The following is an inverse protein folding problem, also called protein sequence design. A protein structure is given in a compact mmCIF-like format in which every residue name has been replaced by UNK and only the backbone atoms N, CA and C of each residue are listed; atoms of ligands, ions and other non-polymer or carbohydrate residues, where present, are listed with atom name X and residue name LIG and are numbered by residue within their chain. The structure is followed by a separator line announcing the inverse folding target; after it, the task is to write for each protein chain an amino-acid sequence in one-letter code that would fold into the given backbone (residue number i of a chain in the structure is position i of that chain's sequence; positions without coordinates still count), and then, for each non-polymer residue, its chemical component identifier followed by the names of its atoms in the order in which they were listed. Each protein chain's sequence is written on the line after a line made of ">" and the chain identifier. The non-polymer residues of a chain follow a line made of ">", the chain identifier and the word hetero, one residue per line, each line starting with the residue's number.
data_IF_332851864240
#
_entry.id   IF_332851864240
#
_cell.length_a   1.000
_cell.length_b   1.000
_cell.length_c   1.000
_cell.angle_alpha   90.00
_cell.angle_beta   90.00
_cell.angle_gamma   90.00
#
_symmetry.space_group_name_H-M   'P 1'
#
loop_
_entity.id
_entity.type
_entity.pdbx_description
1 polymer ?
#
# COMPACT_ATOMS: atom_id res chain seq x y z
N UNK A 1 -15.38 5.75 -6.54
CA UNK A 1 -14.78 4.46 -6.60
C UNK A 1 -13.35 4.72 -6.94
N UNK A 2 -12.47 4.69 -6.05
CA UNK A 2 -10.92 5.29 -6.40
C UNK A 2 -9.95 4.85 -5.95
N UNK A 3 -9.01 4.57 -7.39
CA UNK A 3 -7.46 4.63 -6.78
C UNK A 3 -6.81 3.90 -5.67
N UNK A 4 -7.01 2.76 -6.37
CA UNK A 4 -5.67 1.22 -6.44
C UNK A 4 -6.65 0.39 -6.85
N UNK A 5 -7.21 0.19 -8.60
CA UNK A 5 -8.10 -0.30 -9.05
C UNK A 5 -8.12 -2.33 -8.65
N UNK A 6 -7.18 -2.68 -7.70
CA UNK A 6 -6.72 -3.47 -6.97
C UNK A 6 -6.98 -4.31 -5.68
N UNK A 7 -7.81 -2.90 -5.05
CA UNK A 7 -8.28 -2.47 -3.71
C UNK A 7 -9.33 -2.85 -3.50
N UNK A 8 -10.60 -3.57 -2.73
CA UNK A 8 -11.56 -3.33 -2.48
C UNK A 8 -11.50 -1.79 -1.91
N UNK A 9 -12.42 -1.10 -1.85
CA UNK A 9 -13.14 0.05 -0.93
C UNK A 9 -12.94 -0.42 0.80
N UNK A 10 -13.46 -1.38 0.85
CA UNK A 10 -13.17 -2.40 2.70
C UNK A 10 -11.86 -2.34 3.34
N UNK A 11 -10.57 -2.35 2.31
CA UNK A 11 -9.54 -2.36 2.61
C UNK A 11 -8.08 -1.17 2.94
N UNK A 12 -9.50 -0.02 2.85
CA UNK A 12 -8.86 1.50 2.94
C UNK A 12 -9.81 1.98 4.62
N UNK A 13 -9.24 2.70 5.34
CA UNK A 13 -9.28 3.30 6.56
C UNK A 13 -8.47 4.41 6.46
N UNK A 14 -9.58 5.56 6.25
CA UNK A 14 -8.69 6.81 6.35
C UNK A 14 -9.63 7.28 7.81
N UNK A 15 -9.19 7.20 8.59
CA UNK A 15 -9.86 8.03 10.15
C UNK A 15 -10.47 9.29 10.01
N UNK A 16 -9.37 10.24 9.36
CA UNK A 16 -9.46 11.90 9.15
C UNK A 16 -9.29 12.15 7.60
N UNK A 17 -9.52 13.21 6.71
CA UNK A 17 -9.13 13.66 5.38
C UNK A 17 -8.76 14.51 5.34
N UNK A 18 -8.07 15.11 4.07
CA UNK A 18 -7.42 16.44 4.02
C UNK A 18 -5.80 15.99 4.28
N UNK A 19 -4.97 17.01 4.22
CA UNK A 19 -3.63 17.38 3.91
C UNK A 19 -2.94 17.88 3.57
N UNK A 20 -1.95 18.32 4.08
CA UNK A 20 -1.07 19.83 3.86
C UNK A 20 0.35 19.02 2.70
N UNK A 21 0.98 19.47 1.45
CA UNK A 21 2.06 19.33 1.12
C UNK A 21 3.16 19.55 1.41
N UNK A 22 4.32 18.64 1.22
CA UNK A 22 5.38 18.83 1.94
C UNK A 22 6.85 18.54 1.16
N UNK A 23 6.47 17.77 -0.11
CA UNK A 23 7.48 17.25 -0.75
C UNK A 23 7.13 17.72 -1.99
N UNK A 24 8.13 17.60 -3.45
CA UNK A 24 7.89 17.31 -4.67
C UNK A 24 6.69 16.36 -4.86
N UNK A 25 6.60 15.30 -3.54
CA UNK A 25 6.08 13.90 -4.56
C UNK A 25 4.29 14.71 -4.15
N UNK A 26 4.15 15.39 -3.40
CA UNK A 26 2.95 16.19 -3.46
C UNK A 26 2.82 16.94 -4.06
N UNK A 27 3.06 17.68 -5.66
CA UNK A 27 3.25 18.35 -6.64
C UNK A 27 1.57 18.34 -7.17
N UNK A 28 1.77 17.09 -7.59
CA UNK A 28 0.75 16.43 -8.64
C UNK A 28 -0.61 15.10 -7.61
N UNK A 29 -0.81 15.89 -6.35
CA UNK A 29 -1.09 14.56 -5.37
C UNK A 29 -2.59 14.49 -6.03
N UNK A 30 -2.81 13.29 -6.01
CA UNK A 30 -4.25 12.53 -6.86
C UNK A 30 -5.81 12.99 -5.58
N UNK A 31 -5.15 13.27 -4.55
CA UNK A 31 -6.53 13.55 -3.57
C UNK A 31 -6.52 15.04 -3.80
N UNK A 32 -5.78 16.03 -4.12
CA UNK A 32 -6.10 17.59 -4.29
C UNK A 32 -6.39 17.57 -6.02
N UNK A 33 -6.17 16.68 -6.71
CA UNK A 33 -6.71 16.89 -8.60
C UNK A 33 -8.47 15.95 -8.06
N UNK A 34 -8.60 14.66 -7.10
CA UNK A 34 -9.88 14.48 -6.69
C UNK A 34 -11.00 15.02 -5.78
N UNK A 35 -10.25 15.88 -5.05
CA UNK A 35 -11.55 16.87 -4.04
C UNK A 35 -11.40 18.03 -5.21
N UNK A 36 -10.35 18.65 -5.35
CA UNK A 36 -10.84 20.07 -6.48
C UNK A 36 -12.01 19.27 -7.59
N UNK A 37 -12.17 17.98 -7.45
CA UNK A 37 -13.38 18.06 -8.44
C UNK A 37 -14.72 17.98 -8.07
N UNK A 38 -14.56 17.64 -7.12
CA UNK A 38 -15.52 17.78 -5.96
C UNK A 38 -16.14 18.95 -4.98
N UNK A 39 -15.35 19.61 -4.99
CA UNK A 39 -15.35 21.38 -4.49
C UNK A 39 -14.91 20.94 -3.05
N UNK A 40 -13.97 19.97 -2.67
CA UNK A 40 -13.49 19.59 -1.75
C UNK A 40 -12.49 20.92 -1.37
N UNK A 41 -11.98 21.16 -0.30
CA UNK A 41 -10.87 21.70 -0.18
C UNK A 41 -9.87 20.62 0.86
N UNK A 42 -9.13 20.03 -0.18
CA UNK A 42 -8.05 18.74 0.65
C UNK A 42 -7.32 19.77 1.45
N UNK A 43 -6.82 20.53 1.70
CA UNK A 43 -6.18 21.35 2.73
C UNK A 43 -7.15 21.43 4.55
N UNK A 44 -8.21 21.25 4.46
CA UNK A 44 -9.14 21.16 5.29
C UNK A 44 -9.04 19.94 5.89
N UNK A 45 -8.39 19.93 7.07
CA UNK A 45 -8.22 18.13 7.79
C UNK A 45 -8.98 18.12 8.98
N UNK A 46 -10.18 16.78 7.98
CA UNK A 46 -11.18 16.66 9.41
C UNK A 46 -11.32 15.21 9.72
N UNK A 47 -11.90 14.58 10.87
CA UNK A 47 -12.65 13.79 10.74
C UNK A 47 -13.54 12.88 9.98
N UNK A 48 -13.38 11.85 9.85
CA UNK A 48 -14.27 10.99 8.65
C UNK A 48 -15.45 10.07 9.38
N UNK A 49 -16.69 10.38 8.64
CA UNK A 49 -17.41 9.50 9.23
C UNK A 49 -17.34 7.90 9.58
N UNK A 50 -16.22 7.45 8.93
CA UNK A 50 -15.94 5.94 9.18
C UNK A 50 -14.49 5.93 9.74
N UNK A 51 -14.55 6.89 11.07
CA UNK A 51 -13.25 7.06 11.44
C UNK A 51 -12.90 5.58 12.51
N UNK A 52 -14.11 5.17 12.87
CA UNK A 52 -14.61 3.88 13.52
C UNK A 52 -14.54 2.81 13.17
N UNK A 53 -14.19 3.15 11.60
CA UNK A 53 -14.35 1.55 10.55
C UNK A 53 -14.19 0.00 11.20
N UNK A 54 -12.63 0.21 11.39
CA UNK A 54 -12.31 -1.06 11.81
C UNK A 54 -13.03 -1.78 12.88
N UNK A 55 -13.76 -1.30 13.93
CA UNK A 55 -14.66 -1.46 15.02
C UNK A 55 -16.25 -2.05 14.34
N UNK A 56 -16.55 -1.99 13.02
CA UNK A 56 -17.95 -2.16 12.73
C UNK A 56 -18.19 -3.55 12.73
N UNK A 57 -19.39 -4.09 13.52
CA UNK A 57 -20.05 -5.07 13.64
C UNK A 57 -21.03 -5.25 12.40
N UNK A 58 -21.54 -6.52 12.18
CA UNK A 58 -22.76 -7.03 11.42
C UNK A 58 -23.81 -7.22 12.19
N UNK A 59 -24.97 -7.38 12.23
CA UNK A 59 -25.87 -7.95 12.95
C UNK A 59 -26.01 -9.35 13.53
N UNK A 60 -25.08 -10.06 13.58
CA UNK A 60 -24.61 -11.01 14.37
C UNK A 60 -23.94 -10.76 15.47
N UNK A 61 -23.43 -9.64 15.47
CA UNK A 61 -22.25 -9.25 16.63
C UNK A 61 -21.07 -9.77 16.08
N UNK A 62 -20.15 -10.64 14.95
CA UNK A 62 -19.29 -10.76 14.31
C UNK A 62 -18.54 -9.22 13.70
N UNK A 63 -17.50 -9.05 13.57
CA UNK A 63 -16.75 -7.71 13.35
C UNK A 63 -17.17 -7.77 11.21
N UNK A 64 -17.48 -6.61 11.07
CA UNK A 64 -17.40 -6.39 9.63
C UNK A 64 -16.26 -6.80 8.40
N UNK A 65 -15.13 -6.45 8.94
CA UNK A 65 -13.87 -6.29 8.75
C UNK A 65 -13.25 -7.78 9.24
N UNK A 66 -12.83 -9.10 8.73
CA UNK A 66 -12.22 -10.32 9.02
C UNK A 66 -11.01 -9.83 9.74
N UNK A 67 -10.69 -10.84 10.71
CA UNK A 67 -9.43 -11.18 11.31
C UNK A 67 -8.42 -11.81 10.27
N UNK A 68 -7.52 -11.41 10.50
CA UNK A 68 -6.35 -11.94 9.27
C UNK A 68 -6.29 -10.56 8.04
N UNK A 69 -7.11 -9.85 7.94
CA UNK A 69 -7.30 -8.90 7.37
C UNK A 69 -6.17 -7.74 7.34
N UNK A 70 -5.61 -7.34 5.81
CA UNK A 70 -4.64 -5.95 6.13
C UNK A 70 -5.20 -4.67 5.01
N UNK A 71 -5.49 -4.02 6.57
CA UNK A 71 -5.75 -2.80 5.78
C UNK A 71 -5.22 -1.45 5.53
N UNK A 72 -5.03 -0.62 4.98
CA UNK A 72 -4.08 0.26 4.31
C UNK A 72 -4.83 1.23 5.31
N UNK A 73 -3.77 2.33 5.71
CA UNK A 73 -4.36 3.83 6.38
C UNK A 73 -3.98 4.99 6.04
N UNK A 74 -4.66 5.89 5.96
CA UNK A 74 -4.35 7.20 5.54
C UNK A 74 -3.95 7.47 3.98
N UNK A 75 -4.59 6.74 3.11
CA UNK A 75 -4.52 7.38 1.85
C UNK A 75 -5.30 8.06 1.15
N UNK A 76 -6.17 8.78 1.89
CA UNK A 76 -7.02 9.91 1.82
C UNK A 76 -6.25 11.45 2.44
N UNK A 77 -5.13 10.79 2.96
CA UNK A 77 -4.63 12.04 4.52
C UNK A 77 -3.05 11.35 4.17
N UNK A 78 -2.29 12.02 5.53
CA UNK A 78 -1.79 11.66 6.14
C UNK A 78 -1.07 11.52 7.49
N UNK A 79 -1.41 10.20 7.91
CA UNK A 79 -1.20 9.84 9.23
C UNK A 79 -1.23 10.36 10.69
N UNK A 80 0.33 11.16 10.26
CA UNK A 80 1.29 12.18 11.41
C UNK A 80 0.98 13.83 10.79
N UNK A 81 -0.30 13.80 10.08
CA UNK A 81 -0.53 15.21 9.81
C UNK A 81 -1.02 15.86 11.50
N UNK A 82 -0.89 16.99 11.52
CA UNK A 82 -0.43 17.82 12.78
C UNK A 82 -1.86 18.20 13.31
N UNK A 83 -3.12 18.47 12.33
CA UNK A 83 -4.32 18.44 13.05
C UNK A 83 -5.18 17.64 13.29
N UNK A 84 -4.22 16.19 12.82
CA UNK A 84 -4.96 15.14 13.46
C UNK A 84 -4.20 14.84 15.00
N UNK A 85 -3.43 15.22 15.67
CA UNK A 85 -3.29 15.21 17.11
C UNK A 85 -4.13 14.80 17.71
N UNK A 86 -4.70 15.99 17.65
CA UNK A 86 -6.21 15.72 18.54
C UNK A 86 -7.47 14.37 18.69
N UNK A 87 -7.13 13.90 17.36
CA UNK A 87 -7.61 12.24 17.28
C UNK A 87 -6.50 10.72 17.38
N UNK A 88 -5.56 11.22 16.95
CA UNK A 88 -4.55 10.23 16.65
C UNK A 88 -4.76 9.20 17.82
N UNK A 89 -4.55 9.66 19.44
CA UNK A 89 -4.80 8.57 20.41
C UNK A 89 -5.99 7.77 20.19
N UNK A 90 -7.04 7.95 19.91
CA UNK A 90 -8.31 7.41 19.97
C UNK A 90 -7.77 6.34 18.51
N UNK A 91 -7.26 6.88 17.41
CA UNK A 91 -7.09 5.99 16.64
C UNK A 91 -5.96 5.10 16.79
N UNK A 92 -5.22 5.40 17.67
CA UNK A 92 -3.94 4.30 18.33
C UNK A 92 -4.82 3.16 18.61
N UNK A 93 -5.88 3.80 19.71
CA UNK A 93 -7.04 3.02 20.50
C UNK A 93 -7.72 1.27 19.24
N UNK A 94 -8.24 2.42 18.47
CA UNK A 94 -8.83 1.85 17.39
C UNK A 94 -7.74 0.30 17.00
N UNK A 95 -6.75 0.97 16.72
CA UNK A 95 -5.80 -0.47 16.20
C UNK A 95 -5.23 -1.37 17.08
N UNK A 96 -4.87 -0.91 18.43
CA UNK A 96 -4.62 -1.59 19.28
C UNK A 96 -6.03 -3.18 19.66
N UNK A 97 -7.11 -2.37 19.37
CA UNK A 97 -8.16 -3.37 19.76
C UNK A 97 -8.29 -4.25 18.73
N UNK A 98 -7.92 -3.97 17.86
CA UNK A 98 -7.82 -4.74 16.72
C UNK A 98 -6.44 -6.17 16.22
N UNK A 99 -5.97 -6.59 17.52
CA UNK A 99 -4.76 -7.69 17.17
C UNK A 99 -5.00 -8.37 16.12
N UNK A 100 -6.27 -8.71 15.72
CA UNK A 100 -6.23 -9.89 14.48
C UNK A 100 -6.20 -8.83 13.27
N UNK A 101 -5.86 -8.21 13.14
CA UNK A 101 -5.33 -7.29 11.95
C UNK A 101 -4.53 -6.35 11.59
N UNK A 102 -4.01 -6.54 10.40
CA UNK A 102 -2.68 -5.83 9.86
C UNK A 102 -3.18 -4.61 9.56
N UNK A 103 -2.58 -3.23 10.27
CA UNK A 103 -2.74 -2.16 9.65
C UNK A 103 -1.59 -1.54 9.04
N UNK A 104 -1.38 -1.07 7.65
CA UNK A 104 -0.44 -0.65 7.04
C UNK A 104 -0.52 1.27 7.00
N UNK A 105 0.56 2.10 8.12
CA UNK A 105 0.62 3.33 7.87
C UNK A 105 1.49 3.68 6.65
N UNK A 106 0.83 4.46 5.81
CA UNK A 106 1.63 5.51 5.40
C UNK A 106 2.29 6.92 5.62
N UNK A 107 3.40 7.22 5.65
CA UNK A 107 3.58 8.57 5.85
C UNK A 107 4.96 9.57 4.86
N UNK A 108 4.28 10.82 4.56
CA UNK A 108 5.74 11.54 3.87
C UNK A 108 6.56 12.68 5.16
N UNK A 109 5.58 12.60 6.76
CA UNK A 109 6.16 12.93 7.72
C UNK A 109 6.97 12.45 8.70
N UNK A 110 7.93 11.48 8.23
CA UNK A 110 8.80 10.92 8.79
C UNK A 110 9.46 10.95 10.51
N UNK A 111 9.85 12.41 10.21
CA UNK A 111 9.87 13.35 11.48
C UNK A 111 9.52 13.61 12.29
N UNK A 112 8.06 12.76 11.98
CA UNK A 112 6.52 13.00 13.30
C UNK A 112 6.25 11.95 13.69
N UNK A 113 6.94 10.85 13.13
CA UNK A 113 6.03 9.70 13.69
C UNK A 113 6.84 9.27 15.28
N UNK A 114 7.94 9.60 15.70
CA UNK A 114 8.23 9.04 17.08
C UNK A 114 7.22 9.76 18.26
N UNK A 115 7.28 11.35 17.93
CA UNK A 115 6.83 12.38 19.20
C UNK A 115 4.96 11.72 18.86
N UNK A 116 4.41 10.90 17.90
CA UNK A 116 3.38 10.75 17.55
C UNK A 116 2.85 9.20 17.59
N UNK A 117 3.74 8.67 18.60
CA UNK A 117 3.51 7.07 18.77
C UNK A 117 2.52 7.13 19.79
N UNK A 118 1.87 6.23 20.57
CA UNK A 118 1.23 5.67 21.58
C UNK A 118 2.49 5.12 22.98
N UNK A 119 2.04 5.91 23.97
CA UNK A 119 2.92 6.12 24.78
C UNK A 119 3.20 4.27 25.50
N UNK A 120 2.55 3.42 25.14
CA UNK A 120 2.55 1.83 25.08
C UNK A 120 3.27 0.80 23.97
N UNK A 121 3.75 2.00 23.00
CA UNK A 121 4.30 1.74 21.46
C UNK A 121 4.93 0.35 22.04
N UNK A 122 6.51 0.68 23.14
CA UNK A 122 7.31 -0.26 23.66
C UNK A 122 8.43 -0.27 22.00
N UNK A 123 8.71 -1.67 21.49
CA UNK A 123 9.22 -2.40 20.60
C UNK A 123 8.43 -2.34 19.09
N UNK A 124 7.20 -1.34 18.77
CA UNK A 124 6.48 -1.61 18.05
C UNK A 124 4.89 -2.51 18.37
N UNK A 125 4.34 -2.20 17.64
CA UNK A 125 2.84 -3.08 17.74
C UNK A 125 2.81 -4.54 16.45
N UNK A 126 2.50 -5.78 16.90
CA UNK A 126 2.67 -6.92 16.25
C UNK A 126 1.97 -6.74 14.80
N UNK A 127 0.93 -5.79 15.11
CA UNK A 127 -0.04 -5.68 13.82
C UNK A 127 -0.26 -4.10 12.88
N UNK A 128 1.40 -3.64 13.41
CA UNK A 128 1.57 -2.40 12.48
C UNK A 128 2.90 -2.68 11.61
N UNK A 129 2.50 -2.44 10.31
CA UNK A 129 3.17 -2.03 9.37
C UNK A 129 3.67 -0.90 9.00
N UNK A 130 4.43 -0.11 9.76
CA UNK A 130 5.01 1.42 9.66
C UNK A 130 5.94 1.67 8.01
N UNK A 131 5.47 2.47 7.32
CA UNK A 131 6.10 2.59 6.13
C UNK A 131 5.79 4.18 5.86
N UNK A 132 7.16 4.59 5.21
CA UNK A 132 7.41 5.70 4.50
C UNK A 132 7.57 5.91 3.22
N UNK A 133 7.09 7.29 2.60
CA UNK A 133 7.32 7.36 1.28
C UNK A 133 8.45 7.93 0.73
N UNK A 134 9.29 7.53 -0.39
CA UNK A 134 10.56 7.11 -1.31
C UNK A 134 10.66 7.86 -2.47
N UNK A 135 10.05 9.27 -2.54
CA UNK A 135 9.84 9.75 -4.27
C UNK A 135 10.62 9.50 -4.97
N UNK A 136 11.78 10.21 -4.76
CA UNK A 136 13.12 10.21 -5.33
C UNK A 136 14.59 9.76 -4.36
N UNK A 137 15.54 10.09 -4.58
CA UNK A 137 16.96 9.42 -3.90
C UNK A 137 16.93 10.46 -2.52
N UNK A 138 16.49 11.90 -2.49
CA UNK A 138 16.24 12.97 -1.70
C UNK A 138 15.40 12.68 -0.67
N UNK A 139 14.51 12.00 -1.16
CA UNK A 139 12.78 11.04 0.06
C UNK A 139 13.56 10.26 0.75
N UNK A 140 14.77 9.23 -0.36
CA UNK A 140 14.74 8.23 0.48
C UNK A 140 15.70 8.34 1.26
N UNK A 141 16.80 9.19 1.76
CA UNK A 141 18.23 9.52 2.26
C UNK A 141 17.55 10.52 3.43
N UNK A 142 16.41 10.83 3.16
CA UNK A 142 16.08 11.93 3.96
C UNK A 142 15.27 11.28 5.36
N UNK A 143 14.13 10.13 4.58
CA UNK A 143 13.36 9.65 5.86
C UNK A 143 13.58 7.99 5.58
N UNK A 144 14.22 7.19 4.89
CA UNK A 144 14.50 5.75 5.54
C UNK A 144 15.90 5.79 6.62
N UNK A 145 16.47 6.44 6.69
CA UNK A 145 17.15 6.41 8.03
C UNK A 145 16.26 6.66 9.48
N UNK A 146 15.37 8.05 9.38
CA UNK A 146 14.96 8.31 10.34
C UNK A 146 13.74 6.80 11.11
N UNK A 147 13.21 6.27 9.83
CA UNK A 147 12.52 4.96 9.73
C UNK A 147 13.15 3.56 10.24
N UNK A 148 14.54 3.24 10.16
CA UNK A 148 14.80 2.95 10.49
C UNK A 148 15.45 2.64 11.99
N UNK A 149 15.94 4.13 12.36
CA UNK A 149 16.07 4.10 13.66
C UNK A 149 15.00 3.71 14.98
N UNK A 150 13.39 3.81 14.02
CA UNK A 150 12.47 4.09 14.94
C UNK A 150 12.11 2.14 15.85
N UNK A 151 11.88 2.25 16.90
CA UNK A 151 11.44 1.05 17.74
C UNK A 151 9.90 0.31 17.11
N UNK A 152 10.12 0.13 15.73
CA UNK A 152 8.72 -0.53 14.97
C UNK A 152 8.85 -2.36 14.77
N UNK A 153 7.92 -2.72 14.37
CA UNK A 153 8.44 -4.46 14.42
C UNK A 153 8.70 -4.49 13.17
N UNK A 154 7.64 -3.92 12.01
CA UNK A 154 7.47 -4.11 10.67
C UNK A 154 7.68 -2.79 10.36
N UNK A 155 8.21 -2.82 9.15
CA UNK A 155 8.89 -1.55 8.27
C UNK A 155 8.52 -1.60 6.94
N UNK A 156 8.33 -1.07 6.28
CA UNK A 156 8.31 -0.76 4.77
C UNK A 156 8.61 0.52 4.02
N UNK A 157 8.49 0.62 2.92
CA UNK A 157 8.31 1.89 2.47
C UNK A 157 7.59 1.93 0.92
N UNK A 158 7.39 3.26 0.42
CA UNK A 158 6.50 3.22 -0.76
C UNK A 158 7.27 4.10 -1.71
N UNK A 159 7.83 4.06 -3.05
CA UNK A 159 7.94 4.86 -3.73
C UNK A 159 7.15 5.47 -4.77
N UNK A 160 6.28 6.16 -4.19
CA UNK A 160 4.86 6.34 -4.81
C UNK A 160 4.63 7.75 -4.70
N UNK A 161 4.49 8.77 -5.52
CA UNK A 161 4.69 8.57 -7.04
C UNK A 161 5.94 8.60 -7.14
N UNK A 162 6.78 7.87 -7.90
CA UNK A 162 8.31 7.09 -8.27
C UNK A 162 8.36 8.00 -9.37
N UNK A 163 9.14 9.35 -8.91
CA UNK A 163 9.48 10.59 -10.08
C UNK A 163 11.26 10.54 -10.14
N UNK A 164 12.00 9.91 -9.53
CA UNK A 164 13.35 9.90 -10.03
C UNK A 164 13.75 8.44 -9.48
N UNK A 165 15.39 7.66 -9.69
CA UNK A 165 15.73 7.02 -9.78
C UNK A 165 15.70 6.70 -8.22
N UNK A 166 16.35 5.70 -7.54
CA UNK A 166 16.98 5.12 -6.15
C UNK A 166 17.66 4.25 -5.82
N UNK A 167 18.78 4.32 -4.75
CA UNK A 167 19.41 2.97 -4.84
C UNK A 167 19.19 3.41 -3.04
N UNK A 168 18.70 2.21 -2.61
CA UNK A 168 18.57 1.87 -1.83
C UNK A 168 19.19 0.79 -1.04
N UNK A 169 19.83 0.12 -1.81
CA UNK A 169 20.81 -1.02 -1.78
C UNK A 169 21.25 -1.16 0.14
N UNK A 170 21.64 -0.24 0.47
CA UNK A 170 22.39 0.00 2.43
C UNK A 170 20.94 0.01 3.13
N UNK A 171 20.02 0.61 2.64
CA UNK A 171 18.78 0.28 3.46
C UNK A 171 18.46 -0.89 3.73
N UNK A 172 18.49 -1.53 2.58
CA UNK A 172 17.46 -3.07 2.60
C UNK A 172 18.58 -4.37 3.46
N UNK A 173 20.03 -3.60 3.17
CA UNK A 173 21.06 -4.39 3.44
C UNK A 173 21.07 -4.56 4.95
N UNK A 174 20.27 -3.41 5.47
CA UNK A 174 20.31 -3.90 7.19
C UNK A 174 19.07 -4.77 7.87
N UNK A 175 18.40 -5.28 6.73
CA UNK A 175 17.52 -6.55 7.09
C UNK A 175 16.20 -6.08 7.71
N UNK A 176 15.92 -4.55 7.94
CA UNK A 176 14.74 -4.15 9.08
C UNK A 176 13.61 -3.97 7.85
N UNK A 177 13.88 -3.75 6.30
CA UNK A 177 13.15 -3.71 5.39
C UNK A 177 12.17 -5.15 4.84
N UNK A 178 10.72 -4.78 5.19
CA UNK A 178 10.16 -6.23 4.57
C UNK A 178 9.17 -6.01 3.44
N UNK A 179 8.70 -4.70 3.18
CA UNK A 179 8.10 -4.68 1.95
C UNK A 179 7.78 -3.31 1.09
N UNK A 180 8.16 -3.50 -0.19
CA UNK A 180 8.35 -2.41 -1.09
C UNK A 180 6.82 -2.14 -2.12
N UNK A 181 6.45 -0.83 -1.69
CA UNK A 181 5.58 -0.77 -3.18
C UNK A 181 6.08 0.33 -3.66
N UNK A 182 5.88 -0.15 -5.13
CA UNK A 182 6.66 1.09 -6.27
C UNK A 182 5.09 1.66 -6.93
N UNK A 183 4.92 2.70 -7.58
CA UNK A 183 3.42 3.18 -8.36
C UNK A 183 4.17 4.82 -8.96
N UNK A 184 3.43 5.13 -9.84
CA UNK A 184 3.85 5.97 -11.27
C UNK A 184 2.65 6.83 -10.06
N UNK A 185 3.08 8.40 -11.02
CA UNK A 185 1.94 9.75 -10.77
C UNK A 185 1.16 9.51 -11.47
N UNK A 186 -0.11 9.95 -10.98
CA UNK A 186 -1.65 9.27 -11.79
C UNK A 186 -2.13 11.10 -12.14
N UNK A 187 -3.01 11.21 -13.17
CA UNK A 187 -4.02 12.37 -13.83
C UNK A 187 -2.59 12.98 -14.11
N UNK A 188 -3.49 14.37 -14.39
CA UNK A 188 -3.05 15.77 -14.82
C UNK A 188 -1.72 15.99 -14.42
N UNK A 189 -1.00 16.67 -15.05
CA UNK A 189 0.66 16.87 -14.84
C UNK A 189 1.36 15.92 -14.35
N UNK A 190 1.08 14.53 -14.18
CA UNK A 190 1.37 13.40 -13.71
C UNK A 190 3.10 13.38 -14.77
N UNK A 191 4.27 13.29 -14.00
CA UNK A 191 5.33 13.53 -14.08
C UNK A 191 5.96 12.16 -14.41
N UNK A 192 7.21 11.38 -15.31
CA UNK A 192 7.45 10.34 -15.85
C UNK A 192 7.49 9.48 -14.90
N UNK A 193 7.50 8.04 -15.21
CA UNK A 193 7.54 6.75 -14.06
C UNK A 193 8.54 5.91 -15.33
N UNK A 194 9.69 5.89 -14.96
CA UNK A 194 10.91 4.86 -15.89
C UNK A 194 10.58 3.55 -15.54
N UNK A 195 10.48 2.73 -16.78
CA UNK A 195 10.67 1.49 -16.35
C UNK A 195 11.88 0.69 -15.70
N UNK A 196 13.14 1.31 -16.20
CA UNK A 196 14.50 1.01 -15.90
C UNK A 196 14.39 1.40 -14.72
N UNK A 197 13.84 2.51 -13.78
CA UNK A 197 13.90 2.67 -12.31
C UNK A 197 13.44 1.62 -11.63
N UNK A 198 12.27 1.55 -11.90
CA UNK A 198 10.93 0.67 -11.60
C UNK A 198 12.06 -1.01 -11.50
N UNK A 199 12.45 -0.79 -12.50
CA UNK A 199 13.27 -2.76 -12.89
C UNK A 199 14.19 -2.43 -11.96
N UNK A 200 15.41 -1.25 -11.38
CA UNK A 200 16.40 -1.15 -10.58
C UNK A 200 15.93 -1.68 -9.33
N UNK A 201 14.81 -1.02 -9.09
CA UNK A 201 14.17 -0.88 -7.31
C UNK A 201 14.03 -2.83 -7.10
N UNK A 202 13.29 -2.90 -8.57
CA UNK A 202 12.93 -4.26 -8.44
C UNK A 202 14.43 -5.70 -8.21
N UNK A 203 15.05 -5.41 -8.36
CA UNK A 203 16.52 -5.65 -8.35
C UNK A 203 16.84 -5.60 -7.46
N UNK A 204 17.37 -4.75 -6.59
CA UNK A 204 17.80 -4.29 -5.35
C UNK A 204 16.94 -4.87 -3.96
N UNK A 205 15.32 -4.91 -4.13
CA UNK A 205 14.32 -5.69 -3.33
C UNK A 205 15.04 -7.26 -3.84
N UNK A 206 14.85 -7.73 -4.95
CA UNK A 206 15.26 -8.91 -5.18
C UNK A 206 16.64 -9.42 -4.81
N UNK A 207 17.57 -8.79 -4.31
CA UNK A 207 18.68 -9.10 -3.96
C UNK A 207 18.89 -9.38 -2.32
N UNK A 208 18.06 -8.48 -1.82
CA UNK A 208 17.85 -8.74 -0.51
C UNK A 208 16.82 -9.22 0.04
N UNK A 209 15.97 -10.30 -0.80
CA UNK A 209 14.81 -11.27 -0.67
C UNK A 209 13.81 -10.45 0.18
N UNK A 210 13.60 -8.88 -0.03
CA UNK A 210 12.24 -8.02 0.33
C UNK A 210 11.04 -8.32 -0.71
N UNK A 211 10.19 -8.14 -0.41
CA UNK A 211 9.13 -7.86 -0.89
C UNK A 211 8.72 -7.19 -1.96
N UNK A 212 8.84 -7.08 -3.31
CA UNK A 212 8.58 -5.78 -4.47
C UNK A 212 6.99 -6.05 -4.99
N UNK A 213 6.32 -4.75 -4.61
CA UNK A 213 4.85 -5.22 -5.37
C UNK A 213 4.88 -3.40 -6.24
N UNK A 214 5.08 -3.80 -8.28
CA UNK A 214 4.42 -2.81 -8.52
C UNK A 214 2.88 -2.74 -9.31
N UNK A 215 2.86 -1.80 -8.17
CA UNK A 215 1.08 -1.58 -8.22
C UNK A 215 0.61 -0.51 -9.21
N UNK A 216 1.05 0.15 -10.15
CA UNK A 216 0.31 0.89 -11.20
C UNK A 216 1.82 1.85 -11.70
N UNK A 217 1.56 1.83 -13.00
CA UNK A 217 2.59 2.21 -14.21
C UNK A 217 2.25 4.23 -13.91
N UNK A 218 1.33 4.43 -13.05
CA UNK A 218 1.16 5.96 -13.35
C UNK A 218 0.58 6.63 -15.09
N UNK A 219 0.31 8.07 -14.72
CA UNK A 219 -0.34 8.47 -15.61
C UNK A 219 0.24 8.28 -17.20
N UNK A 220 2.00 8.79 -16.84
CA UNK A 220 3.19 8.82 -18.15
C UNK A 220 3.96 7.87 -17.29
N UNK A 221 4.24 6.91 -18.24
CA UNK A 221 5.30 5.54 -17.98
C UNK A 221 6.14 5.86 -19.41
N UNK A 222 7.13 5.33 -19.04
CA UNK A 222 8.15 5.49 -19.97
C UNK A 222 8.85 4.24 -20.09
N UNK A 223 9.16 3.43 -21.17
CA UNK A 223 9.95 2.05 -21.48
C UNK A 223 10.48 2.32 -22.87
N UNK A 224 11.75 1.98 -23.17
CA UNK A 224 12.21 1.70 -24.32
C UNK A 224 12.88 2.69 -25.06
N UNK A 225 12.85 4.25 -24.40
CA UNK A 225 12.61 5.58 -25.22
C UNK A 225 11.37 5.86 -25.18
N UNK A 226 10.13 4.75 -25.10
CA UNK A 226 8.71 5.70 -25.84
C UNK A 226 7.90 5.95 -24.31
N UNK A 227 6.98 7.09 -24.39
CA UNK A 227 6.23 7.23 -23.58
C UNK A 227 4.96 6.84 -24.06
N UNK A 228 4.34 6.41 -22.75
CA UNK A 228 3.23 6.18 -22.55
C UNK A 228 2.18 6.75 -21.69
N UNK A 229 1.11 7.06 -22.35
CA UNK A 229 -0.11 7.56 -21.81
C UNK A 229 -1.38 7.05 -21.44
N UNK A 230 -1.54 6.59 -20.14
CA UNK A 230 -2.35 5.27 -19.19
C UNK A 230 -3.16 6.15 -18.66
N UNK A 231 -4.47 6.15 -19.17
CA UNK A 231 -5.44 7.21 -18.10
C UNK A 231 -6.34 6.59 -17.19
N UNK A 232 -6.34 5.01 -17.96
CA UNK A 232 -7.26 4.01 -17.29
C UNK A 232 -6.51 3.47 -16.40
N UNK A 233 -6.87 3.56 -14.87
CA UNK A 233 -6.37 2.81 -13.25
C UNK A 233 -5.98 1.19 -13.72
N UNK A 234 -6.94 0.67 -14.16
CA UNK A 234 -7.33 -0.91 -14.55
C UNK A 234 -6.47 -1.25 -15.26
N UNK A 235 -5.84 -0.74 -16.41
CA UNK A 235 -4.78 -0.51 -17.35
C UNK A 235 -3.30 -0.84 -17.01
N UNK A 236 -3.43 0.22 -16.10
CA UNK A 236 -2.57 0.86 -15.42
C UNK A 236 -1.79 -0.35 -14.23
N UNK A 237 -2.47 -1.07 -13.67
CA UNK A 237 -1.96 -1.79 -12.90
C UNK A 237 -2.02 -3.28 -13.62
N UNK A 238 -2.92 -3.59 -14.25
CA UNK A 238 -2.55 -4.42 -15.40
C UNK A 238 -1.36 -4.88 -15.95
N UNK A 239 -1.03 -3.03 -16.74
CA UNK A 239 0.54 -3.39 -17.30
C UNK A 239 1.87 -3.57 -15.83
N UNK A 240 1.63 -2.71 -14.75
CA UNK A 240 2.17 -2.85 -14.08
C UNK A 240 2.27 -4.45 -13.48
N UNK A 241 1.43 -5.28 -13.47
CA UNK A 241 1.52 -6.93 -12.99
C UNK A 241 2.13 -7.68 -14.07
N UNK A 242 1.91 -7.07 -15.66
CA UNK A 242 2.20 -8.24 -16.64
C UNK A 242 3.71 -7.63 -16.72
N UNK A 243 4.42 -6.44 -16.32
CA UNK A 243 5.63 -6.50 -16.49
C UNK A 243 6.31 -7.99 -15.68
N UNK A 244 6.12 -8.29 -15.02
CA UNK A 244 6.93 -9.40 -13.94
C UNK A 244 7.79 -8.72 -13.32
N UNK A 245 7.81 -7.66 -12.68
CA UNK A 245 8.75 -7.19 -11.50
C UNK A 245 8.52 -7.32 -10.13
N UNK A 246 7.00 -7.68 -10.02
CA UNK A 246 6.32 -7.90 -8.89
C UNK A 246 6.88 -8.74 -8.21
N UNK A 247 7.22 -9.44 -6.89
CA UNK A 247 7.53 -10.91 -6.32
C UNK A 247 7.70 -11.16 -4.45
N UNK A 248 7.42 -12.13 -4.57
CA UNK A 248 7.39 -12.13 -2.97
C UNK A 248 8.84 -12.40 -2.66
N UNK A 249 8.93 -11.71 -1.73
CA UNK A 249 10.49 -12.16 -0.77
C UNK A 249 10.21 -12.79 0.50
N UNK A 250 10.75 -12.39 1.61
CA UNK A 250 10.51 -13.15 2.76
C UNK A 250 9.47 -12.89 3.20
N UNK A 251 8.78 -13.87 3.53
CA UNK A 251 7.06 -13.50 4.22
C UNK A 251 7.65 -13.11 5.30
N UNK A 252 6.32 -11.76 5.74
CA UNK A 252 5.89 -10.99 7.13
C UNK A 252 5.57 -11.93 7.68
N UNK A 253 5.94 -11.97 8.81
CA UNK A 253 5.41 -13.24 10.18
C UNK A 253 4.64 -12.08 11.17
N UNK A 254 3.93 -11.84 10.83
CA UNK A 254 2.77 -10.92 12.34
C UNK A 254 2.24 -11.76 12.97
N UNK A 255 2.70 -11.63 14.47
CA UNK A 255 2.08 -12.73 15.82
C UNK A 255 0.52 -11.89 15.95
N UNK A 256 -0.49 -12.17 15.11
CA UNK A 256 -2.05 -11.43 15.34
C UNK A 256 -2.58 -12.71 15.97
N UNK A 257 -3.25 -12.12 17.22
CA UNK A 257 -4.21 -12.48 18.39
C UNK A 257 -5.28 -12.76 17.40
N UNK A 258 -5.09 -14.09 16.76
CA UNK A 258 -6.44 -14.66 15.76
C UNK A 258 -7.52 -15.09 16.56
N UNK A 259 -8.86 -15.14 16.58
CA UNK A 259 -10.11 -15.86 17.44
C UNK A 259 -9.59 -17.55 17.60
N UNK A 260 -9.82 -17.95 18.48
CA UNK A 260 -9.96 -19.40 19.01
C UNK A 260 -11.41 -19.92 17.78
N UNK A 261 -10.51 -21.40 17.08
CA UNK A 261 -11.00 -22.02 16.06
C UNK A 261 -10.66 -21.59 14.43
N UNK A 262 -9.65 -21.01 14.53
CA UNK A 262 -9.07 -20.64 13.22
C UNK A 262 -8.24 -21.88 12.66
N UNK A 263 -8.80 -22.95 11.86
CA UNK A 263 -8.18 -24.24 11.25
C UNK A 263 -7.07 -24.27 10.51
N UNK A 264 -7.02 -23.11 9.83
CA UNK A 264 -6.21 -22.96 8.81
C UNK A 264 -4.84 -21.94 8.98
N UNK A 265 -5.08 -22.09 10.56
CA UNK A 265 -3.65 -21.05 10.65
C UNK A 265 -3.75 -19.40 10.32
N UNK A 266 -2.67 -18.94 10.58
CA UNK A 266 -2.62 -17.44 10.67
C UNK A 266 -2.36 -16.39 9.39
N UNK A 267 -2.93 -17.47 8.30
CA UNK A 267 -2.43 -16.48 6.92
C UNK A 267 -3.16 -15.23 7.25
N UNK A 268 -2.15 -14.40 6.86
CA UNK A 268 -2.92 -12.63 5.74
C UNK A 268 -3.98 -12.61 5.49
N UNK A 269 -5.26 -12.02 5.02
CA UNK A 269 -6.13 -12.07 4.19
C UNK A 269 -5.30 -10.53 3.33
N UNK A 270 -4.78 -10.96 2.62
CA UNK A 270 -3.73 -9.72 1.49
C UNK A 270 -4.73 -9.44 0.47
N UNK A 271 -5.47 -8.25 0.03
CA UNK A 271 -5.93 -8.08 -1.06
C UNK A 271 -5.47 -8.36 -2.48
N UNK A 272 -6.34 -9.42 -3.27
CA UNK A 272 -5.41 -9.60 -4.55
C UNK A 272 -5.79 -8.84 -6.09
N UNK A 273 -4.92 -8.59 -6.67
CA UNK A 273 -5.32 -7.52 -7.98
C UNK A 273 -6.22 -8.37 -8.74
N UNK A 274 -7.58 -8.52 -9.07
CA UNK A 274 -8.26 -8.98 -9.90
C UNK A 274 -8.33 -8.40 -11.39
N UNK A 275 -7.90 -8.85 -12.35
CA UNK A 275 -7.79 -8.72 -13.42
C UNK A 275 -8.46 -9.44 -14.17
N UNK A 276 -9.54 -9.29 -15.00
CA UNK A 276 -10.66 -9.88 -15.84
C UNK A 276 -9.98 -9.91 -17.04
N UNK A 277 -9.67 -11.22 -17.93
CA UNK A 277 -9.22 -10.97 -18.90
C UNK A 277 -10.03 -12.45 -19.45
N UNK A 278 -10.16 -12.85 -20.42
CA UNK A 278 -10.59 -13.88 -21.32
C UNK A 278 -9.42 -14.68 -21.09
N UNK A 279 -9.10 -16.16 -20.59
CA UNK A 279 -8.42 -16.89 -20.49
C UNK A 279 -8.04 -17.39 -22.21
N UNK A 280 -6.66 -17.65 -22.82
CA UNK A 280 -6.82 -17.49 -23.83
C UNK A 280 -6.96 -19.45 -24.22
N UNK A 281 -6.67 -20.05 -23.35
CA UNK A 281 -6.57 -21.35 -22.93
C UNK A 281 -8.06 -22.15 -22.94
N UNK A 282 -8.66 -21.68 -22.39
CA UNK A 282 -10.64 -21.96 -22.36
C UNK A 282 -11.68 -21.24 -21.97
N UNK A 283 -10.70 -19.75 -22.79
CA UNK A 283 -12.13 -18.63 -23.18
C UNK A 283 -12.95 -18.45 -22.46
N UNK A 284 -12.58 -18.72 -20.79
CA UNK A 284 -14.06 -18.57 -20.04
C UNK A 284 -13.50 -16.69 -19.22
N UNK A 285 -14.17 -16.06 -18.89
CA UNK A 285 -13.98 -14.99 -18.44
C UNK A 285 -13.75 -15.29 -16.76
N UNK A 286 -12.20 -15.47 -16.83
CA UNK A 286 -11.58 -15.64 -15.21
C UNK A 286 -10.89 -14.38 -14.75
N UNK A 287 -10.98 -14.45 -13.42
CA UNK A 287 -9.78 -13.48 -12.54
C UNK A 287 -8.60 -14.58 -12.79
N UNK A 288 -7.48 -14.25 -13.45
CA UNK A 288 -6.57 -14.53 -13.77
C UNK A 288 -5.87 -14.22 -12.36
N UNK A 289 -5.21 -14.79 -11.28
CA UNK A 289 -4.17 -14.59 -10.97
C UNK A 289 -2.84 -15.46 -11.17
N UNK A 290 -1.90 -15.98 -10.46
CA UNK A 290 -1.06 -16.74 -10.55
C UNK A 290 -1.22 -18.48 -10.46
N UNK A 291 -2.15 -18.68 -9.46
CA UNK A 291 -3.10 -19.70 -9.15
C UNK A 291 -4.01 -20.15 -10.28
N UNK A 292 -4.76 -18.90 -11.16
CA UNK A 292 -5.28 -19.28 -11.83
C UNK A 292 -5.04 -19.78 -13.55
N UNK A 293 -3.52 -19.97 -13.39
CA UNK A 293 -3.27 -20.50 -14.56
C UNK A 293 -2.59 -21.98 -14.20
N UNK A 294 -3.06 -22.76 -13.45
CA UNK A 294 -2.70 -23.92 -12.76
C UNK A 294 -3.82 -24.45 -12.93
N UNK A 295 -5.17 -23.88 -12.28
CA UNK A 295 -6.67 -23.93 -12.55
C UNK A 295 -6.87 -24.29 -13.71
N UNK A 296 -6.67 -23.48 -14.60
CA UNK A 296 -7.24 -23.40 -16.01
C UNK A 296 -6.74 -24.87 -16.76
N UNK A 297 -5.56 -25.11 -15.85
CA UNK A 297 -4.76 -26.54 -17.21
C UNK A 297 -5.87 -27.41 -16.70
N UNK A 298 -5.97 -27.36 -15.38
CA UNK A 298 -6.91 -28.86 -14.37
C UNK A 298 -8.23 -28.98 -15.35
N UNK A 299 -8.65 -27.71 -15.58
CA UNK A 299 -9.79 -27.65 -16.41
C UNK A 299 -10.29 -28.06 -17.53
N UNK A 300 -9.08 -27.86 -18.19
CA UNK A 300 -8.91 -28.59 -19.62
C UNK A 300 -8.94 -29.73 -19.76
N UNK A 301 -8.30 -30.27 -18.81
CA UNK A 301 -7.83 -31.70 -18.67
C UNK A 301 -9.04 -32.93 -18.09
N UNK A 302 -9.94 -32.24 -17.97
CA UNK A 302 -11.32 -33.36 -17.58
C UNK A 302 -12.32 -33.22 -18.72
N UNK A 303 -12.46 -34.06 -19.53
CA UNK A 303 -13.24 -34.35 -20.64
C UNK A 303 -14.96 -34.33 -20.31
N UNK A 304 -15.68 -33.56 -20.38
CA UNK A 304 -16.75 -33.28 -20.40
C UNK A 304 -17.67 -34.93 -20.89
#
# INVERSE_FOLDING_TARGET
>A
RHSFPTRRSSDLWNPWHGCHKISEGCEHCYMYFLDGKRGIDTAKVFRTENFAMPLQRKRDGSFKYPSGMEMYVGLSTDFFVEEADVWREEAWRIIRSRPDMVFRLLTKRAHRIEECLPKDWGTGYENVLLSVTTENQKRADERLPILLDLPARHKGFMAAPFIGPIDVSSYLATGQIEDVLCGGENYDGARPCHYEWVKSLSDQCRTFHVSFNFIETGTCFVKDGRIYRIHDKQVQSKQAYLSGLSFQGKPISYNLHLPEGNLFGNEIIKPQALFRAHCKTCGSRMTCNEIGRASCRERVSSPV
#
